data_IF_980707443867
#
_entry.id   IF_980707443867
#
_cell.length_a   1.000
_cell.length_b   1.000
_cell.length_c   1.000
_cell.angle_alpha   90.00
_cell.angle_beta   90.00
_cell.angle_gamma   90.00
#
_symmetry.space_group_name_H-M   'P 1'
#
loop_
_entity.id
_entity.type
_entity.pdbx_description
1 polymer ?
#
# COMPACT_ATOMS: atom_id res chain seq x y z
N UNK A 1 -20.39 3.49 -0.83
CA UNK A 1 -20.39 4.86 -1.44
C UNK A 1 -20.74 4.47 -2.74
N UNK A 2 -21.08 5.92 -3.22
CA UNK A 2 -21.21 5.95 -5.18
C UNK A 2 -20.07 5.63 -5.72
N UNK A 3 -20.42 5.27 -6.91
CA UNK A 3 -19.25 5.16 -8.18
C UNK A 3 -18.48 6.05 -8.40
N UNK A 4 -18.76 7.79 -8.11
CA UNK A 4 -18.13 8.99 -8.15
C UNK A 4 -17.35 9.65 -6.91
N UNK A 5 -17.72 8.43 -6.16
CA UNK A 5 -17.16 9.27 -4.70
C UNK A 5 -15.51 9.45 -5.07
N UNK A 6 -15.24 10.08 -4.39
CA UNK A 6 -13.57 10.71 -4.24
C UNK A 6 -12.88 9.57 -3.88
N UNK A 7 -11.83 8.83 -4.65
CA UNK A 7 -10.96 7.93 -4.76
C UNK A 7 -9.37 8.13 -4.76
N UNK A 8 -8.25 7.23 -4.18
CA UNK A 8 -7.15 7.60 -4.14
C UNK A 8 -6.53 7.03 -5.88
N UNK A 9 -5.50 7.58 -6.56
CA UNK A 9 -5.20 7.34 -8.10
C UNK A 9 -3.86 6.92 -7.75
N UNK A 10 -3.22 5.76 -8.54
CA UNK A 10 -1.55 5.87 -8.18
C UNK A 10 -1.13 6.55 -9.00
N UNK A 11 0.14 7.40 -8.62
CA UNK A 11 1.30 8.02 -9.66
C UNK A 11 2.28 7.69 -9.80
N UNK A 12 3.09 6.62 -8.96
CA UNK A 12 3.81 5.68 -9.20
C UNK A 12 3.99 4.21 -8.73
N UNK A 13 4.34 3.11 -9.23
CA UNK A 13 4.70 1.99 -8.43
C UNK A 13 6.29 2.05 -8.77
N UNK A 14 6.76 1.40 -8.05
CA UNK A 14 8.24 1.46 -8.04
C UNK A 14 8.42 -0.03 -7.14
N UNK A 15 9.60 -0.83 -7.90
CA UNK A 15 10.29 -1.71 -7.01
C UNK A 15 11.37 -1.13 -5.91
N UNK A 16 11.27 -1.96 -4.54
CA UNK A 16 12.26 -1.87 -3.53
C UNK A 16 12.88 -3.07 -3.48
N UNK A 17 13.49 -3.06 -3.06
CA UNK A 17 14.61 -4.25 -1.73
C UNK A 17 13.64 -5.66 -1.17
N UNK A 18 12.24 -4.58 -0.40
CA UNK A 18 11.25 -5.53 0.27
C UNK A 18 10.04 -5.45 -0.51
N UNK A 19 9.70 -5.50 -1.69
CA UNK A 19 8.27 -5.18 -2.46
C UNK A 19 8.59 -4.37 -3.38
N UNK A 20 7.53 -3.61 -2.83
CA UNK A 20 6.81 -2.16 -4.09
C UNK A 20 6.87 -1.20 -3.38
N UNK A 21 6.75 0.39 -3.75
CA UNK A 21 6.49 1.17 -3.40
C UNK A 21 5.77 2.00 -3.98
N UNK A 22 4.61 2.07 -3.88
CA UNK A 22 3.33 2.92 -4.72
C UNK A 22 3.02 4.58 -3.99
N UNK A 23 3.28 5.54 -4.76
CA UNK A 23 2.90 6.70 -4.58
C UNK A 23 1.36 7.02 -5.09
N UNK A 24 0.37 7.47 -4.26
CA UNK A 24 -1.04 7.80 -4.28
C UNK A 24 -1.45 9.41 -3.89
N UNK A 25 -2.46 8.83 -4.69
CA UNK A 25 -3.27 10.99 -4.87
C UNK A 25 -4.53 10.94 -4.89
N UNK A 26 -5.31 11.85 -4.18
CA UNK A 26 -6.93 12.28 -4.34
C UNK A 26 -6.87 13.38 -4.79
N UNK A 27 -7.16 13.15 -5.65
CA UNK A 27 -7.49 14.49 -6.72
C UNK A 27 -8.66 15.40 -5.88
N UNK A 28 -9.45 15.11 -5.63
CA UNK A 28 -11.06 15.69 -4.87
C UNK A 28 -11.18 15.52 -3.20
N UNK A 29 -11.27 16.40 -2.78
CA UNK A 29 -11.56 16.09 -1.09
C UNK A 29 -12.90 15.28 -0.60
N UNK A 30 -12.75 14.78 -0.01
CA UNK A 30 -14.22 14.60 0.69
C UNK A 30 -14.45 15.36 1.79
N UNK A 31 -16.16 14.67 2.12
CA UNK A 31 -16.38 15.70 3.16
C UNK A 31 -15.61 15.56 4.86
N UNK A 32 -14.42 14.38 4.30
CA UNK A 32 -13.95 14.32 5.66
C UNK A 32 -13.03 15.60 6.06
N UNK A 33 -12.91 15.95 7.49
CA UNK A 33 -11.90 17.22 7.84
C UNK A 33 -10.11 16.33 7.31
N UNK A 34 -9.53 17.29 6.82
CA UNK A 34 -8.17 17.45 7.10
C UNK A 34 -7.37 15.75 6.34
N UNK A 35 -8.47 15.78 4.93
CA UNK A 35 -7.94 14.52 3.85
C UNK A 35 -6.15 15.36 3.53
N UNK A 36 -5.50 13.73 3.68
CA UNK A 36 -4.26 13.30 3.06
C UNK A 36 -4.28 13.45 1.67
N UNK A 37 -3.67 14.13 1.03
CA UNK A 37 -3.98 14.53 -0.22
C UNK A 37 -3.02 13.36 -1.03
N UNK A 38 -1.23 13.22 -0.24
CA UNK A 38 -0.49 12.45 -1.21
C UNK A 38 -0.50 11.44 0.59
N UNK A 39 0.02 10.33 -0.17
CA UNK A 39 0.24 8.85 0.73
C UNK A 39 1.39 7.86 -0.24
N UNK A 40 2.15 7.43 0.73
CA UNK A 40 2.90 6.36 0.23
C UNK A 40 2.31 4.84 0.76
N UNK A 41 2.16 3.87 -0.37
CA UNK A 41 2.00 2.91 0.13
C UNK A 41 3.37 1.71 0.02
N UNK A 42 3.62 1.00 1.20
CA UNK A 42 4.52 0.24 0.88
C UNK A 42 4.21 -1.15 1.08
N UNK A 43 4.31 -2.21 0.07
CA UNK A 43 3.92 -3.89 -0.10
C UNK A 43 5.23 -4.18 0.57
N UNK A 44 5.42 -4.89 1.11
CA UNK A 44 6.53 -5.15 1.93
C UNK A 44 5.94 -6.96 2.25
N UNK A 45 7.12 -8.10 1.18
CA UNK A 45 6.73 -8.88 1.55
C UNK A 45 7.82 -9.89 2.11
N UNK A 46 7.02 -9.76 2.98
CA UNK A 46 8.01 -10.24 4.26
C UNK A 46 8.46 -12.19 4.15
N UNK A 47 7.69 -12.72 4.15
CA UNK A 47 7.66 -13.95 4.13
C UNK A 47 6.63 -14.59 2.89
N UNK A 48 6.96 -16.14 2.58
CA UNK A 48 6.49 -16.68 1.36
C UNK A 48 5.09 -16.85 1.78
N UNK A 49 4.59 -16.81 3.18
CA UNK A 49 3.24 -16.58 3.79
C UNK A 49 2.52 -15.37 4.41
N UNK A 50 3.70 -14.34 4.39
CA UNK A 50 3.30 -13.06 5.40
C UNK A 50 3.24 -11.60 4.40
N UNK A 51 2.47 -11.08 3.90
CA UNK A 51 2.86 -9.82 3.32
C UNK A 51 2.10 -8.97 4.41
N UNK A 52 2.83 -6.93 4.37
CA UNK A 52 3.14 -6.38 5.38
C UNK A 52 2.67 -5.18 4.29
N UNK A 53 1.25 -4.49 4.60
CA UNK A 53 0.84 -3.08 3.73
C UNK A 53 1.09 -2.16 4.51
N UNK A 54 1.84 -1.17 4.04
CA UNK A 54 1.90 0.62 4.95
C UNK A 54 1.00 1.51 3.63
N UNK A 55 0.04 1.91 5.06
CA UNK A 55 -0.08 3.22 4.06
C UNK A 55 0.04 4.49 5.09
N UNK A 56 1.01 5.17 4.49
CA UNK A 56 1.44 6.00 5.38
C UNK A 56 1.59 7.55 4.83
N UNK A 57 1.46 8.54 5.56
CA UNK A 57 2.05 10.41 5.18
C UNK A 57 3.45 10.23 4.87
N UNK A 58 4.40 11.06 4.47
CA UNK A 58 5.66 11.04 4.43
C UNK A 58 5.96 12.31 4.59
N UNK A 59 5.23 13.40 4.53
CA UNK A 59 5.51 14.80 5.04
C UNK A 59 4.87 14.71 6.47
N UNK A 60 4.00 14.46 7.18
CA UNK A 60 4.09 14.05 8.81
C UNK A 60 3.64 13.00 9.39
N UNK A 61 4.66 12.49 10.01
CA UNK A 61 5.12 11.28 10.66
C UNK A 61 3.74 11.58 11.72
N UNK A 62 2.87 10.30 11.40
CA UNK A 62 2.01 9.99 12.12
C UNK A 62 2.22 9.12 13.30
N UNK A 63 1.26 8.97 14.46
CA UNK A 63 1.18 7.26 15.01
C UNK A 63 1.49 6.15 14.98
N UNK A 64 2.46 5.94 15.57
CA UNK A 64 2.68 4.01 15.08
C UNK A 64 2.67 3.33 16.15
N UNK A 65 1.85 2.45 16.18
CA UNK A 65 1.83 1.24 17.73
C UNK A 65 3.12 0.96 17.78
N UNK A 66 3.76 1.29 19.04
CA UNK A 66 5.39 0.85 19.19
C UNK A 66 5.33 -0.57 19.68
N UNK A 67 5.09 -1.31 18.57
CA UNK A 67 5.38 -2.81 18.43
C UNK A 67 6.81 -3.32 18.03
N UNK A 68 7.33 -4.36 18.18
CA UNK A 68 8.53 -4.61 17.53
C UNK A 68 8.41 -5.54 16.53
N UNK A 69 8.27 -5.11 14.85
CA UNK A 69 7.97 -5.67 13.86
C UNK A 69 9.87 -6.58 13.54
N UNK A 70 9.12 -8.14 12.96
CA UNK A 70 10.84 -8.39 12.63
C UNK A 70 11.52 -7.40 11.34
N UNK A 71 13.11 -7.82 11.29
CA UNK A 71 13.39 -7.14 10.50
C UNK A 71 13.60 -7.61 9.37
N UNK A 72 13.20 -7.43 8.15
CA UNK A 72 13.51 -8.15 6.93
C UNK A 72 14.94 -7.43 6.40
N UNK A 73 15.46 -8.74 5.34
CA UNK A 73 16.77 -7.80 4.77
C UNK A 73 16.48 -8.13 3.30
N UNK A 74 15.47 -8.85 2.47
CA UNK A 74 15.05 -8.85 1.44
C UNK A 74 13.79 -9.57 0.85
N UNK A 75 13.23 -9.04 0.01
CA UNK A 75 11.60 -9.90 -0.11
C UNK A 75 11.50 -11.26 -0.37
N UNK A 76 10.22 -11.83 0.02
CA UNK A 76 10.39 -13.17 0.17
C UNK A 76 9.88 -13.70 -1.54
N UNK A 77 10.45 -14.69 -2.29
CA UNK A 77 10.53 -15.34 -3.13
C UNK A 77 11.25 -16.15 -3.29
N UNK A 78 10.28 -18.01 -3.36
CA UNK A 78 8.67 -17.45 -3.81
C UNK A 78 8.00 -17.30 -2.51
N UNK A 79 6.59 -16.91 -3.25
CA UNK A 79 5.13 -16.69 -2.19
C UNK A 79 4.60 -17.41 -2.45
N UNK A 80 3.39 -17.31 -1.58
CA UNK A 80 2.03 -18.16 -1.60
C UNK A 80 0.99 -17.10 -2.24
N UNK A 81 1.26 -16.08 -2.63
CA UNK A 81 0.34 -14.88 -2.60
C UNK A 81 0.56 -14.42 -4.32
N UNK A 82 0.20 -14.08 -5.12
CA UNK A 82 0.40 -12.72 -5.89
C UNK A 82 -0.60 -11.58 -5.36
N UNK A 83 0.15 -10.24 -5.69
CA UNK A 83 -0.55 -9.24 -5.82
C UNK A 83 -0.52 -8.02 -7.35
N UNK A 84 -2.01 -8.17 -7.36
CA UNK A 84 -2.28 -6.74 -8.56
C UNK A 84 -2.65 -5.39 -8.04
N UNK A 85 -1.86 -4.49 -8.28
CA UNK A 85 -2.45 -2.90 -8.41
C UNK A 85 -3.39 -2.70 -9.08
N UNK A 86 -4.48 -2.14 -8.74
CA UNK A 86 -4.68 -1.08 -9.71
C UNK A 86 -5.30 0.23 -9.70
N UNK A 87 -4.71 1.40 -10.38
CA UNK A 87 -4.03 2.45 -10.87
C UNK A 87 -5.73 3.13 -9.91
N UNK A 88 -6.76 3.06 -10.64
CA UNK A 88 -7.51 4.44 -10.78
C UNK A 88 -9.06 3.22 -10.59
N UNK A 89 -9.97 3.21 -9.70
CA UNK A 89 -9.62 3.54 -7.78
C UNK A 89 -8.16 3.12 -7.52
N UNK A 90 -7.40 3.51 -7.01
CA UNK A 90 -6.07 2.79 -6.16
C UNK A 90 -6.93 1.66 -5.67
N UNK A 91 -6.55 0.37 -5.82
CA UNK A 91 -6.73 -1.08 -5.21
C UNK A 91 -5.81 -1.81 -5.11
N UNK A 92 -5.63 -2.90 -4.09
CA UNK A 92 -4.60 -4.31 -4.40
C UNK A 92 -5.72 -5.30 -4.01
N UNK A 93 -5.29 -5.85 -5.08
CA UNK A 93 -5.77 -7.34 -5.10
C UNK A 93 -4.65 -8.71 -4.52
N UNK A 94 -4.73 -9.52 -3.69
CA UNK A 94 -4.06 -10.42 -3.24
C UNK A 94 -4.67 -11.44 -3.54
N UNK A 95 -4.25 -12.24 -4.05
CA UNK A 95 -5.36 -13.52 -4.79
C UNK A 95 -3.86 -14.65 -4.37
N UNK A 96 -4.53 -15.49 -3.32
CA UNK A 96 -3.65 -17.17 -3.15
C UNK A 96 -3.34 -17.57 -4.38
N UNK A 97 -2.05 -18.59 -4.80
CA UNK A 97 -1.82 -18.74 -6.04
C UNK A 97 -2.05 -20.27 -5.90
N UNK A 98 -2.76 -21.09 -5.05
CA UNK A 98 -3.06 -22.71 -5.04
C UNK A 98 -4.20 -22.71 -5.50
N UNK A 99 -5.08 -21.26 -5.55
CA UNK A 99 -6.47 -21.64 -6.35
C UNK A 99 -6.78 -20.73 -7.00
#
# INVERSE_FOLDING_TARGET
>A
YPSDFPNYEVISNEPTDFGQRIRIFKSQMTYMPHDIVNLTVDLIYETEQRLRIRIYDTVFKRYEVPLKVPAIEKKADPTDYEIVVKSKPFSILVTRKST
#
